data_IF_221605440078
#
_entry.id   IF_221605440078
#
_cell.length_a   1.000
_cell.length_b   1.000
_cell.length_c   1.000
_cell.angle_alpha   90.00
_cell.angle_beta   90.00
_cell.angle_gamma   90.00
#
_symmetry.space_group_name_H-M   'P 1'
#
loop_
_entity.id
_entity.type
_entity.pdbx_description
1 polymer ?
#
# COMPACT_ATOMS: atom_id res chain seq x y z
N UNK A 1 -11.13 18.75 45.09
CA UNK A 1 -10.29 18.04 44.76
C UNK A 1 -9.98 19.01 43.23
N UNK A 2 -8.73 19.75 43.35
CA UNK A 2 -8.56 20.99 42.41
C UNK A 2 -8.63 19.85 40.97
N UNK A 3 -9.53 19.59 39.94
CA UNK A 3 -9.28 19.47 38.49
C UNK A 3 -8.25 19.94 37.86
N UNK A 4 -6.74 19.00 38.16
CA UNK A 4 -5.66 19.19 37.05
C UNK A 4 -5.63 19.69 35.71
N UNK A 5 -6.42 20.12 35.09
CA UNK A 5 -6.40 20.51 33.71
C UNK A 5 -4.85 20.65 33.48
N UNK A 6 -4.40 19.06 33.13
CA UNK A 6 -2.41 19.10 32.91
C UNK A 6 -2.93 19.48 30.70
N UNK A 7 -2.14 20.68 30.51
CA UNK A 7 -1.95 21.51 29.26
C UNK A 7 -1.54 20.38 28.84
N UNK A 8 -2.35 20.07 27.33
CA UNK A 8 -0.99 19.25 26.42
C UNK A 8 0.11 19.22 26.35
N UNK A 9 0.97 18.55 26.80
CA UNK A 9 2.47 18.51 26.26
C UNK A 9 2.90 19.56 24.80
N UNK A 10 3.87 19.84 25.14
CA UNK A 10 3.97 20.55 23.46
C UNK A 10 4.50 19.57 22.83
N UNK A 11 3.72 19.47 21.72
CA UNK A 11 4.05 18.61 20.36
C UNK A 11 5.40 18.61 19.93
N UNK A 12 6.38 17.43 20.15
CA UNK A 12 8.25 17.49 19.78
C UNK A 12 7.51 18.03 18.21
N UNK A 13 8.66 18.59 17.72
CA UNK A 13 8.53 19.53 16.67
C UNK A 13 9.08 18.50 15.22
N UNK A 14 9.98 17.70 15.69
CA UNK A 14 10.16 16.24 14.73
C UNK A 14 8.68 15.29 14.79
N UNK A 15 8.22 15.10 16.36
CA UNK A 15 6.76 14.27 15.97
C UNK A 15 5.98 15.41 14.84
N UNK A 16 5.92 16.52 14.67
CA UNK A 16 4.76 17.12 14.16
C UNK A 16 5.39 17.33 12.55
N UNK A 17 6.61 17.03 12.38
CA UNK A 17 7.21 17.09 10.76
C UNK A 17 6.66 15.46 10.39
N UNK A 18 7.08 14.01 11.08
CA UNK A 18 7.01 13.36 10.45
C UNK A 18 5.52 13.01 10.81
N UNK A 19 4.16 13.59 11.32
CA UNK A 19 3.29 13.56 10.92
C UNK A 19 2.69 13.86 9.90
N UNK A 20 3.03 14.70 9.36
CA UNK A 20 2.71 15.26 8.27
C UNK A 20 3.30 14.73 6.58
N UNK A 21 4.42 14.40 7.00
CA UNK A 21 4.94 13.63 6.12
C UNK A 21 4.23 12.23 6.10
N UNK A 22 4.26 11.60 7.04
CA UNK A 22 2.81 10.75 7.54
C UNK A 22 1.86 11.00 5.99
N UNK A 23 0.67 11.94 6.61
CA UNK A 23 -0.23 12.35 6.11
C UNK A 23 -0.16 12.46 4.24
N UNK A 24 0.86 12.61 3.81
CA UNK A 24 1.39 13.34 2.60
C UNK A 24 1.62 12.12 1.91
N UNK A 25 2.29 11.32 2.03
CA UNK A 25 3.14 10.22 1.65
C UNK A 25 2.31 9.04 1.65
N UNK A 26 1.10 9.08 2.62
CA UNK A 26 0.08 7.88 2.72
C UNK A 26 -1.09 8.37 1.80
N UNK A 27 -1.54 9.75 2.08
CA UNK A 27 -2.58 9.70 1.54
C UNK A 27 -2.38 9.92 -0.91
N UNK A 28 -0.82 10.86 -1.24
CA UNK A 28 -0.05 10.17 -2.36
C UNK A 28 -0.50 8.88 -2.76
N UNK A 29 -0.23 7.96 -1.42
CA UNK A 29 -0.49 6.51 -1.88
C UNK A 29 -1.56 5.76 -2.41
N UNK A 30 -2.68 6.48 -1.11
CA UNK A 30 -4.10 6.43 -1.28
C UNK A 30 -4.36 6.48 -2.72
N UNK A 31 -3.80 7.61 -3.56
CA UNK A 31 -4.14 8.20 -4.88
C UNK A 31 -4.02 7.51 -5.94
N UNK A 32 -2.75 6.94 -5.64
CA UNK A 32 -2.26 6.40 -6.73
C UNK A 32 -3.15 4.60 -6.78
N UNK A 33 -3.26 3.76 -5.18
CA UNK A 33 -4.04 2.67 -4.85
C UNK A 33 -5.49 2.86 -5.64
N UNK A 34 -5.66 3.97 -5.66
CA UNK A 34 -7.00 4.67 -6.39
C UNK A 34 -7.07 4.45 -8.56
N UNK A 35 -5.70 5.29 -8.69
CA UNK A 35 -5.71 4.93 -10.19
C UNK A 35 -5.37 3.49 -10.70
N UNK A 36 -4.55 2.58 -9.96
CA UNK A 36 -4.48 1.51 -10.10
C UNK A 36 -5.54 0.04 -9.74
N UNK A 37 -6.70 0.44 -9.33
CA UNK A 37 -7.87 0.53 -8.58
C UNK A 37 -8.04 -1.06 -9.91
N UNK A 38 -8.14 -2.55 -8.82
CA UNK A 38 -8.52 -3.64 -9.65
C UNK A 38 -9.93 -3.56 -9.84
N UNK A 39 -10.61 -3.19 -9.26
CA UNK A 39 -12.36 -3.04 -9.68
C UNK A 39 -12.96 -1.99 -10.33
N UNK A 40 -12.02 -1.51 -10.53
CA UNK A 40 -12.87 -0.31 -11.53
C UNK A 40 -11.64 0.35 -13.03
N UNK A 41 -10.68 0.56 -12.45
CA UNK A 41 -9.86 0.79 -13.55
C UNK A 41 -8.93 -0.33 -14.36
N UNK A 42 -8.46 -1.38 -13.97
CA UNK A 42 -7.63 -2.11 -14.65
C UNK A 42 -8.40 -3.19 -15.43
N UNK A 43 -9.55 -3.39 -14.84
CA UNK A 43 -10.88 -4.43 -15.40
C UNK A 43 -11.30 -3.60 -17.29
N UNK A 44 -11.06 -2.22 -17.07
CA UNK A 44 -11.39 -1.78 -18.34
C UNK A 44 -10.22 -2.12 -19.35
N UNK A 45 -8.96 -1.51 -18.50
CA UNK A 45 -7.64 -1.82 -19.36
C UNK A 45 -7.26 -3.36 -19.95
N UNK A 46 -7.51 -3.79 -19.20
CA UNK A 46 -8.03 -5.76 -19.65
C UNK A 46 -8.64 -5.76 -20.89
N UNK A 47 -9.88 -5.38 -20.60
CA UNK A 47 -11.21 -5.18 -21.61
C UNK A 47 -10.62 -4.92 -22.90
N UNK A 48 -9.77 -3.45 -22.82
CA UNK A 48 -9.53 -2.82 -23.97
C UNK A 48 -8.43 -3.72 -24.53
N UNK A 49 -7.53 -3.99 -24.25
CA UNK A 49 -6.57 -4.86 -24.67
C UNK A 49 -6.73 -6.05 -25.67
N UNK A 50 -8.30 -6.72 -24.77
CA UNK A 50 -8.56 -7.96 -25.64
C UNK A 50 -8.38 -9.15 -24.54
N UNK A 51 -7.62 -9.07 -23.57
CA UNK A 51 -7.36 -9.72 -22.43
C UNK A 51 -8.47 -10.50 -22.08
N UNK A 52 -8.68 -12.14 -21.97
CA UNK A 52 -9.68 -13.00 -21.57
C UNK A 52 -10.40 -12.79 -20.20
N UNK A 53 -11.50 -13.16 -19.77
CA UNK A 53 -12.44 -12.80 -18.69
C UNK A 53 -11.86 -13.17 -17.39
N UNK A 54 -10.97 -14.44 -17.49
CA UNK A 54 -9.85 -14.91 -16.40
C UNK A 54 -9.27 -14.10 -16.04
N UNK A 55 -8.20 -13.46 -17.14
CA UNK A 55 -7.34 -12.45 -16.34
C UNK A 55 -7.91 -11.22 -15.50
N UNK A 56 -8.90 -10.94 -16.28
CA UNK A 56 -10.22 -9.93 -15.32
C UNK A 56 -10.04 -10.52 -14.23
N UNK A 57 -11.02 -11.61 -13.95
CA UNK A 57 -11.13 -12.10 -12.57
C UNK A 57 -10.19 -12.40 -11.43
N UNK A 58 -8.54 -12.65 -12.05
CA UNK A 58 -7.93 -12.55 -11.34
C UNK A 58 -7.39 -11.32 -10.75
N UNK A 59 -7.42 -9.89 -11.14
CA UNK A 59 -7.24 -8.80 -10.47
C UNK A 59 -7.02 -8.64 -9.33
N UNK A 60 -8.59 -8.76 -8.37
CA UNK A 60 -8.73 -8.74 -7.47
C UNK A 60 -8.15 -9.92 -6.15
N UNK A 61 -7.95 -10.85 -7.06
CA UNK A 61 -7.38 -12.09 -5.98
C UNK A 61 -5.86 -11.70 -5.88
N UNK A 62 -4.99 -11.87 -6.93
CA UNK A 62 -4.28 -11.65 -6.86
C UNK A 62 -3.55 -9.72 -6.36
N UNK A 63 -4.55 -8.74 -6.40
CA UNK A 63 -4.60 -7.84 -5.62
C UNK A 63 -4.35 -7.96 -4.06
N UNK A 64 -5.22 -8.26 -4.12
CA UNK A 64 -5.75 -8.61 -2.39
C UNK A 64 -4.69 -9.69 -1.75
N UNK A 65 -4.77 -10.55 -2.30
CA UNK A 65 -3.72 -11.98 -1.87
C UNK A 65 -2.48 -11.54 -1.64
N UNK A 66 -1.66 -11.08 -2.93
CA UNK A 66 -0.57 -10.81 -2.92
C UNK A 66 0.08 -9.14 -1.69
N UNK A 67 -1.26 -8.38 -1.03
CA UNK A 67 -1.19 -7.53 -0.41
C UNK A 67 -1.25 -8.10 1.28
N UNK A 68 -1.66 -8.86 1.40
CA UNK A 68 -1.73 -9.30 2.68
C UNK A 68 -1.07 -10.88 2.97
N UNK A 69 -0.74 -11.99 2.15
CA UNK A 69 -0.33 -13.29 2.72
C UNK A 69 1.03 -13.09 2.50
N UNK A 70 1.81 -12.15 2.05
CA UNK A 70 3.27 -11.94 2.27
C UNK A 70 3.62 -11.13 3.49
N UNK A 71 2.82 -9.96 4.28
CA UNK A 71 3.21 -9.60 5.51
C UNK A 71 3.36 -10.98 6.81
N UNK A 72 3.10 -11.71 6.68
CA UNK A 72 3.29 -12.64 7.80
C UNK A 72 4.61 -13.26 7.91
N UNK A 73 4.82 -13.70 6.49
CA UNK A 73 6.34 -14.03 6.18
C UNK A 73 7.39 -12.80 6.33
N UNK A 74 7.18 -12.14 6.14
CA UNK A 74 8.24 -10.28 5.81
C UNK A 74 8.50 -9.59 7.40
N UNK A 75 7.39 -10.35 8.50
CA UNK A 75 7.65 -9.33 9.52
C UNK A 75 8.65 -9.64 10.32
N UNK A 76 9.14 -11.09 10.69
CA UNK A 76 10.23 -11.50 10.99
C UNK A 76 11.77 -10.86 10.45
N UNK A 77 11.87 -10.84 9.00
CA UNK A 77 12.49 -10.34 8.06
C UNK A 77 12.62 -8.54 8.24
N UNK A 78 11.48 -7.94 8.43
CA UNK A 78 11.35 -6.37 8.62
C UNK A 78 11.71 -6.02 9.72
N UNK A 79 11.46 -7.13 11.05
CA UNK A 79 11.78 -6.68 12.55
C UNK A 79 13.79 -6.77 12.68
N UNK A 80 13.85 -7.70 12.09
CA UNK A 80 15.63 -7.71 11.73
C UNK A 80 16.31 -6.09 11.80
N UNK A 81 15.31 -5.53 10.54
CA UNK A 81 16.13 -3.68 10.44
C UNK A 81 15.89 -2.61 11.22
N UNK A 82 17.18 -1.89 11.21
CA UNK A 82 17.60 -1.05 12.03
C UNK A 82 16.90 -0.12 11.71
N UNK A 83 16.31 0.27 10.53
CA UNK A 83 15.40 1.45 9.80
C UNK A 83 14.66 0.96 8.35
N UNK A 84 13.56 0.83 8.82
CA UNK A 84 12.20 0.23 8.30
C UNK A 84 11.42 1.24 7.49
N UNK A 85 11.97 2.79 7.43
CA UNK A 85 11.51 3.43 6.29
C UNK A 85 12.18 3.73 5.23
N UNK A 86 13.44 2.93 5.23
CA UNK A 86 13.99 2.18 3.67
C UNK A 86 13.42 1.31 3.02
N UNK A 87 12.89 0.31 3.77
CA UNK A 87 12.09 -0.18 3.77
C UNK A 87 11.02 0.25 3.32
N UNK A 88 9.84 0.36 3.76
CA UNK A 88 8.55 1.57 2.85
C UNK A 88 9.26 2.21 1.75
N UNK A 89 9.78 3.02 1.35
CA UNK A 89 10.29 3.56 0.77
C UNK A 89 10.40 2.64 -0.81
N UNK A 90 11.42 1.59 -0.31
CA UNK A 90 11.71 0.58 -1.29
C UNK A 90 9.95 0.74 -1.77
N UNK A 91 9.17 -0.03 -1.16
CA UNK A 91 8.05 -1.00 -1.30
C UNK A 91 7.28 0.00 -2.30
N UNK A 92 7.30 1.64 -1.97
CA UNK A 92 6.69 2.64 -2.89
C UNK A 92 7.50 2.78 -4.22
N UNK A 93 9.22 2.24 -4.06
CA UNK A 93 9.30 2.63 -5.55
C UNK A 93 8.82 1.83 -6.37
N UNK A 94 9.48 0.56 -6.17
CA UNK A 94 8.63 -1.01 -6.75
C UNK A 94 7.48 -0.62 -7.03
N UNK A 95 6.28 -0.27 -6.32
CA UNK A 95 4.82 -0.17 -6.73
C UNK A 95 4.84 0.67 -7.59
N UNK A 96 5.45 2.37 -7.67
CA UNK A 96 5.36 2.81 -8.66
C UNK A 96 5.87 2.52 -10.05
N UNK A 97 7.06 1.53 -9.91
CA UNK A 97 8.00 0.98 -11.55
C UNK A 97 6.66 0.19 -12.07
N UNK A 98 6.06 -0.74 -11.03
CA UNK A 98 5.16 -1.63 -11.28
C UNK A 98 3.73 -0.73 -12.18
N UNK A 99 3.06 -0.13 -11.21
CA UNK A 99 2.32 1.03 -11.64
C UNK A 99 2.92 1.29 -13.48
N UNK A 100 4.00 2.07 -13.63
CA UNK A 100 4.94 2.50 -15.10
C UNK A 100 4.63 1.69 -15.99
N UNK A 101 5.04 -0.01 -15.66
CA UNK A 101 5.08 -0.68 -16.23
C UNK A 101 3.76 -1.35 -16.96
N UNK A 102 2.70 -1.63 -15.99
CA UNK A 102 1.59 -1.57 -16.82
C UNK A 102 0.78 -0.66 -17.66
N UNK A 103 1.20 0.46 -17.22
CA UNK A 103 1.27 1.93 -18.02
C UNK A 103 1.64 1.84 -19.51
N UNK A 104 2.61 1.49 -19.44
CA UNK A 104 3.78 1.02 -20.79
C UNK A 104 3.00 -0.08 -21.39
N UNK A 105 2.43 -1.31 -20.77
CA UNK A 105 2.14 -2.55 -21.55
C UNK A 105 0.64 -1.72 -22.13
N UNK A 106 0.19 -0.81 -21.44
CA UNK A 106 -1.10 -0.76 -22.17
C UNK A 106 -1.25 -0.17 -23.62
N UNK A 107 -0.40 0.68 -23.83
CA UNK A 107 0.14 1.32 -24.81
C UNK A 107 1.39 0.61 -26.47
N UNK A 108 1.75 -0.69 -26.03
CA UNK A 108 2.43 -1.54 -26.61
C UNK A 108 2.01 -3.14 -26.66
N UNK A 109 0.84 -3.57 -25.88
CA UNK A 109 1.21 -5.26 -25.71
C UNK A 109 -0.49 -5.06 -25.58
N UNK A 110 -1.29 -6.10 -26.21
CA UNK A 110 -2.85 -6.48 -27.04
C UNK A 110 -2.79 -8.16 -26.53
N UNK A 111 -4.26 -8.72 -26.19
CA UNK A 111 -4.55 -9.91 -26.16
C UNK A 111 -4.49 -10.51 -25.12
N UNK A 112 -4.47 -11.78 -24.96
CA UNK A 112 -4.05 -12.56 -23.71
C UNK A 112 -2.92 -12.42 -22.71
N UNK A 113 -1.87 -12.21 -23.92
CA UNK A 113 0.13 -12.07 -23.93
C UNK A 113 0.10 -10.67 -22.93
N UNK A 114 -0.24 -9.59 -23.19
CA UNK A 114 -0.49 -8.58 -22.47
C UNK A 114 -1.15 -8.48 -21.30
N UNK A 115 -2.44 -8.71 -21.25
CA UNK A 115 -3.10 -8.65 -20.03
C UNK A 115 -2.38 -9.74 -19.27
N UNK A 116 -1.55 -11.17 -19.55
CA UNK A 116 -1.06 -11.77 -18.33
C UNK A 116 -0.14 -10.68 -17.84
N UNK A 117 0.75 -10.30 -18.96
CA UNK A 117 2.26 -9.08 -18.41
C UNK A 117 1.16 -8.17 -17.31
N UNK A 118 0.39 -7.92 -17.32
CA UNK A 118 -0.33 -6.71 -16.39
C UNK A 118 -0.78 -7.31 -15.18
N UNK A 119 -1.25 -8.33 -15.00
CA UNK A 119 -1.63 -9.22 -14.01
C UNK A 119 -0.35 -9.44 -13.81
N UNK A 120 0.85 -10.02 -13.95
CA UNK A 120 1.98 -10.18 -13.37
C UNK A 120 2.60 -9.05 -12.64
N UNK A 121 2.93 -7.51 -13.17
CA UNK A 121 3.03 -6.40 -12.82
C UNK A 121 2.03 -6.27 -11.38
N UNK A 122 0.75 -6.06 -11.77
CA UNK A 122 0.06 -6.18 -10.38
C UNK A 122 0.51 -7.32 -9.36
N UNK A 123 0.71 -8.20 -9.72
CA UNK A 123 1.13 -9.47 -8.67
C UNK A 123 2.47 -8.59 -7.57
N UNK A 124 3.68 -7.95 -8.69
CA UNK A 124 4.89 -7.49 -8.20
C UNK A 124 4.22 -6.20 -7.14
N UNK A 125 3.63 -5.02 -7.80
CA UNK A 125 2.71 -4.02 -6.73
C UNK A 125 2.07 -4.58 -5.70
N UNK A 126 1.74 -5.59 -5.41
CA UNK A 126 1.03 -6.41 -4.57
C UNK A 126 1.96 -6.71 -3.47
N UNK A 127 2.70 -7.58 -4.00
CA UNK A 127 4.48 -8.14 -3.08
C UNK A 127 4.43 -6.49 -2.30
N UNK A 128 5.25 -5.53 -3.48
CA UNK A 128 5.49 -4.52 -2.80
C UNK A 128 4.59 -3.59 -1.71
N UNK A 129 3.35 -3.94 -2.18
CA UNK A 129 2.49 -2.94 -1.81
C UNK A 129 2.84 -3.64 0.25
N UNK A 130 2.72 -4.77 0.33
CA UNK A 130 2.76 -5.44 1.54
C UNK A 130 3.88 -5.43 2.52
N UNK A 131 4.77 -4.78 2.00
CA UNK A 131 6.45 -4.17 2.32
C UNK A 131 6.34 -2.95 3.25
N UNK A 132 5.26 -2.38 1.95
CA UNK A 132 4.99 -0.32 2.84
C UNK A 132 3.99 -0.75 3.73
N UNK A 133 3.14 -1.70 3.37
CA UNK A 133 1.79 -1.53 4.82
C UNK A 133 2.63 -1.80 6.15
N UNK A 134 3.66 -2.99 5.83
CA UNK A 134 4.09 -3.33 7.31
C UNK A 134 4.82 -2.70 7.91
N UNK A 135 5.91 -1.80 7.36
CA UNK A 135 6.63 -0.98 7.58
C UNK A 135 5.83 0.20 8.02
N UNK A 136 5.25 0.41 7.20
CA UNK A 136 4.17 2.24 7.84
C UNK A 136 3.57 1.73 9.29
N UNK A 137 3.09 0.89 9.45
CA UNK A 137 2.52 0.53 11.18
C UNK A 137 3.52 0.48 11.92
N UNK A 138 4.69 -0.15 11.27
CA UNK A 138 5.93 -0.15 12.10
C UNK A 138 6.68 1.28 12.48
N UNK A 139 7.18 1.97 11.65
CA UNK A 139 7.49 3.61 11.72
C UNK A 139 6.60 4.04 12.43
N UNK A 140 5.49 4.19 12.23
CA UNK A 140 4.41 5.19 12.92
C UNK A 140 4.34 4.78 14.47
N UNK A 141 4.58 3.51 14.55
CA UNK A 141 4.66 2.98 16.06
C UNK A 141 5.86 3.90 17.25
N UNK A 142 7.11 4.68 16.12
CA UNK A 142 8.25 4.35 16.60
C UNK A 142 7.96 5.87 16.97
N UNK A 143 7.52 6.81 15.69
CA UNK A 143 7.65 8.37 15.65
C UNK A 143 6.49 9.22 15.70
N UNK A 144 5.53 8.48 16.80
CA UNK A 144 4.25 9.01 16.38
C UNK A 144 3.47 8.71 17.63
N UNK A 145 3.32 9.43 18.78
CA UNK A 145 2.51 9.05 19.99
C UNK A 145 0.99 8.35 19.70
N UNK A 146 1.09 7.41 20.93
CA UNK A 146 -0.12 6.42 20.56
C UNK A 146 -1.68 7.16 20.17
N UNK A 147 -1.64 8.24 21.21
CA UNK A 147 -2.97 8.90 20.97
C UNK A 147 -3.25 9.69 20.00
N UNK A 148 -2.07 10.11 18.95
CA UNK A 148 -2.40 10.82 17.65
C UNK A 148 -2.18 10.06 16.11
N UNK A 149 -1.78 8.77 16.55
CA UNK A 149 -1.99 7.77 15.45
C UNK A 149 -3.51 7.64 14.83
N UNK A 150 -4.38 7.50 15.28
CA UNK A 150 -5.74 7.34 14.93
C UNK A 150 -5.94 8.75 13.60
N UNK A 151 -5.55 10.32 14.08
CA UNK A 151 -5.45 10.95 13.82
C UNK A 151 -5.20 11.28 12.09
N UNK A 152 -3.65 11.12 12.54
CA UNK A 152 -2.84 10.57 10.94
C UNK A 152 -3.40 9.78 10.30
N UNK A 153 -3.76 8.52 10.26
CA UNK A 153 -4.57 7.55 9.92
C UNK A 153 -5.77 7.99 9.49
N UNK A 154 -6.34 8.83 9.85
CA UNK A 154 -7.87 9.38 9.83
C UNK A 154 -7.75 10.34 8.78
N UNK A 155 -7.03 11.17 8.54
CA UNK A 155 -6.76 11.81 7.77
C UNK A 155 -5.90 11.67 6.62
N UNK A 156 -5.48 10.64 6.61
CA UNK A 156 -4.77 10.04 5.08
C UNK A 156 -5.84 9.09 4.42
N UNK A 157 -6.22 8.54 4.88
CA UNK A 157 -7.80 8.00 4.59
C UNK A 157 -8.96 8.44 4.10
N UNK A 158 -9.25 9.85 4.57
CA UNK A 158 -9.89 10.96 4.36
C UNK A 158 -9.38 11.47 2.67
N UNK A 159 -7.89 11.60 2.16
CA UNK A 159 -7.42 12.15 1.38
C UNK A 159 -7.68 10.92 0.21
N UNK A 160 -7.20 9.92 0.44
CA UNK A 160 -7.19 8.24 -0.28
C UNK A 160 -8.77 8.06 -0.52
N UNK A 161 -10.25 8.70 0.05
CA UNK A 161 -11.41 8.23 -0.31
C UNK A 161 -11.98 9.70 -1.31
N UNK A 162 -11.70 10.95 -0.98
CA UNK A 162 -11.50 12.04 -1.35
C UNK A 162 -11.02 11.46 -3.22
N UNK A 163 -10.17 11.13 -3.63
CA UNK A 163 -9.11 10.82 -4.88
C UNK A 163 -10.11 9.61 -5.21
N UNK A 164 -10.42 8.29 -4.48
CA UNK A 164 -11.52 7.28 -4.98
C UNK A 164 -12.70 8.25 -5.52
N UNK A 165 -13.27 8.87 -4.83
CA UNK A 165 -14.34 9.18 -5.21
C UNK A 165 -14.58 10.51 -6.73
N UNK A 166 -13.46 11.51 -6.34
CA UNK A 166 -12.98 12.15 -7.85
C UNK A 166 -12.73 11.02 -8.97
N UNK A 167 -11.98 10.18 -9.28
CA UNK A 167 -11.71 8.84 -10.11
C UNK A 167 -12.98 8.61 -10.41
N UNK A 168 -13.36 7.99 -9.51
CA UNK A 168 -14.90 7.37 -9.66
C UNK A 168 -15.83 8.23 -10.86
N UNK A 169 -16.04 9.56 -10.21
CA UNK A 169 -17.10 10.35 -10.96
C UNK A 169 -16.20 10.55 -12.21
N UNK A 170 -14.96 11.32 -12.17
CA UNK A 170 -14.29 10.95 -14.06
C UNK A 170 -14.34 9.97 -14.52
N UNK A 171 -14.28 8.70 -14.28
CA UNK A 171 -14.80 7.31 -15.46
C UNK A 171 -16.19 7.45 -15.56
N UNK A 172 -17.08 7.55 -14.54
CA UNK A 172 -18.38 7.61 -15.16
C UNK A 172 -18.95 8.87 -16.04
N UNK A 173 -18.22 9.74 -15.96
CA UNK A 173 -18.13 10.80 -16.49
C UNK A 173 -17.78 10.94 -18.21
N UNK A 174 -17.01 10.28 -18.43
CA UNK A 174 -16.35 9.82 -19.50
C UNK A 174 -17.29 8.96 -20.29
N UNK A 175 -18.19 7.98 -19.64
CA UNK A 175 -18.89 6.79 -20.22
C UNK A 175 -18.23 6.15 -20.55
N UNK A 176 -18.55 5.24 -21.82
CA UNK A 176 -17.99 3.92 -22.46
C UNK A 176 -16.52 4.09 -22.93
N UNK A 177 -16.51 5.07 -23.46
CA UNK A 177 -15.15 5.35 -24.55
C UNK A 177 -14.08 5.86 -23.83
N UNK A 178 -13.21 5.27 -23.31
CA UNK A 178 -12.18 5.38 -21.96
C UNK A 178 -10.90 5.19 -23.28
N UNK A 179 -10.16 5.82 -24.14
CA UNK A 179 -9.22 5.86 -25.05
C UNK A 179 -8.24 5.38 -23.94
N UNK A 180 -7.42 4.19 -24.47
CA UNK A 180 -6.16 3.73 -24.07
C UNK A 180 -5.00 4.49 -23.35
N UNK A 181 -5.00 5.73 -24.33
CA UNK A 181 -3.62 6.78 -23.89
C UNK A 181 -4.02 7.31 -22.24
N UNK A 182 -5.61 7.39 -21.71
CA UNK A 182 -6.26 7.80 -20.19
C UNK A 182 -5.63 6.73 -20.01
N UNK A 183 -5.84 5.61 -19.79
CA UNK A 183 -5.53 4.35 -19.13
C UNK A 183 -3.97 4.15 -18.67
N UNK A 184 -3.57 4.56 -20.03
CA UNK A 184 -2.07 4.63 -19.50
C UNK A 184 -1.17 5.89 -18.90
N UNK A 185 -2.15 6.54 -19.20
CA UNK A 185 -1.89 7.95 -17.94
C UNK A 185 -2.29 8.06 -16.61
N UNK A 186 -3.38 7.48 -16.73
CA UNK A 186 -3.80 6.88 -14.59
C UNK A 186 -2.83 5.86 -14.48
N UNK A 187 -2.18 4.93 -14.82
CA UNK A 187 -1.28 4.06 -14.59
C UNK A 187 0.29 5.20 -14.69
N UNK A 188 0.98 5.61 -15.43
CA UNK A 188 1.83 6.84 -15.29
C UNK A 188 1.51 7.50 -14.20
N UNK A 189 0.90 8.12 -13.98
CA UNK A 189 0.24 9.02 -12.85
C UNK A 189 0.13 8.37 -11.17
N UNK A 190 -0.35 7.42 -11.52
CA UNK A 190 -0.13 6.31 -9.96
C UNK A 190 1.62 6.16 -9.66
N UNK A 191 1.99 5.89 -10.72
CA UNK A 191 3.81 5.59 -10.78
C UNK A 191 4.05 6.78 -9.69
N UNK A 192 3.76 8.14 -10.64
CA UNK A 192 4.15 9.29 -10.34
C UNK A 192 4.32 9.81 -8.24
N UNK A 193 2.93 9.00 -8.04
CA UNK A 193 1.90 9.43 -7.18
C UNK A 193 2.79 8.67 -5.94
N UNK A 194 3.39 7.18 -6.00
CA UNK A 194 4.31 6.39 -5.49
C UNK A 194 5.64 6.74 -4.85
N UNK A 195 6.49 7.63 -6.34
CA UNK A 195 7.93 8.09 -6.44
C UNK A 195 7.60 8.96 -5.20
N UNK A 196 6.63 10.55 -5.55
CA UNK A 196 6.60 11.04 -4.31
C UNK A 196 6.01 11.33 -3.07
N UNK A 197 5.55 9.60 -2.91
CA UNK A 197 5.31 9.64 -1.51
C UNK A 197 6.36 9.16 -0.90
N UNK A 198 7.17 8.13 -2.19
CA UNK A 198 8.60 7.75 -1.59
C UNK A 198 9.69 8.40 -1.01
N UNK A 199 9.67 9.45 -1.67
CA UNK A 199 10.71 10.78 -1.67
C UNK A 199 10.16 11.69 -0.29
N UNK A 200 8.70 12.11 -0.05
CA UNK A 200 8.14 12.66 1.11
C UNK A 200 8.82 11.52 2.31
N UNK A 201 8.33 10.39 2.36
CA UNK A 201 8.56 9.58 3.10
C UNK A 201 10.13 9.25 3.33
N UNK A 202 11.10 9.46 2.31
CA UNK A 202 12.19 8.96 2.77
C UNK A 202 13.16 9.98 3.40
N UNK A 203 12.05 11.23 4.35
CA UNK A 203 12.53 12.21 4.91
C UNK A 203 11.86 12.26 6.38
N UNK A 204 11.40 11.42 6.78
CA UNK A 204 10.81 10.55 8.03
C UNK A 204 12.39 10.27 8.93
N UNK A 205 12.03 11.05 9.73
CA UNK A 205 13.18 10.51 11.02
C UNK A 205 12.93 9.88 11.86
N UNK A 206 13.26 8.78 11.60
CA UNK A 206 13.05 7.37 12.76
C UNK A 206 14.63 7.34 13.45
N UNK A 207 14.22 7.32 14.54
CA UNK A 207 14.76 6.51 15.74
C UNK A 207 15.38 5.36 15.24
N UNK A 208 16.74 4.72 15.25
CA UNK A 208 17.22 3.78 15.49
C UNK A 208 16.37 2.64 16.30
N UNK A 209 16.41 1.35 15.98
CA UNK A 209 15.43 0.05 16.28
C UNK A 209 16.75 -0.43 17.04
N UNK A 210 16.57 -1.07 17.94
CA UNK A 210 17.18 -2.17 18.96
C UNK A 210 17.06 -3.05 17.92
N UNK A 211 17.92 -3.39 17.68
CA UNK A 211 17.99 -4.87 16.93
C UNK A 211 17.77 -6.12 17.41
N UNK A 212 16.81 -6.77 17.64
CA UNK A 212 16.03 -7.80 18.34
C UNK A 212 17.05 -8.76 17.65
N UNK A 213 17.62 -9.83 17.90
CA UNK A 213 18.37 -11.17 17.29
C UNK A 213 16.99 -11.94 16.67
N UNK A 214 16.41 -11.67 15.27
CA UNK A 214 15.50 -12.62 14.44
C UNK A 214 15.57 -13.87 15.37
N UNK A 215 14.79 -13.89 16.37
CA UNK A 215 14.72 -15.08 16.91
C UNK A 215 14.28 -16.13 15.59
N UNK A 216 14.55 -17.61 15.61
CA UNK A 216 13.66 -18.27 14.60
C UNK A 216 12.32 -18.59 14.84
N UNK A 217 11.38 -17.61 15.06
CA UNK A 217 10.04 -17.54 15.22
C UNK A 217 9.29 -18.01 13.99
N UNK A 218 9.55 -19.49 13.71
CA UNK A 218 8.26 -19.98 12.73
C UNK A 218 7.13 -19.49 13.07
N UNK A 219 6.69 -18.59 12.36
CA UNK A 219 5.06 -18.20 12.27
C UNK A 219 4.40 -19.26 12.12
N UNK A 220 4.17 -20.01 11.59
CA UNK A 220 3.70 -21.45 11.37
C UNK A 220 3.72 -22.37 12.27
N UNK A 221 4.54 -22.66 13.15
CA UNK A 221 4.89 -23.20 13.94
C UNK A 221 4.00 -22.73 15.15
N UNK A 222 4.01 -21.35 15.24
CA UNK A 222 3.17 -20.37 16.79
C UNK A 222 1.72 -20.84 16.11
N UNK A 223 1.51 -20.76 15.20
CA UNK A 223 0.05 -21.13 14.16
C UNK A 223 -0.13 -22.24 15.01
N UNK A 224 0.88 -23.51 14.32
CA UNK A 224 -0.09 -24.66 14.39
C UNK A 224 -0.22 -24.92 16.45
N UNK A 225 1.09 -24.50 17.04
CA UNK A 225 0.62 -24.75 18.67
C UNK A 225 -0.44 -23.98 19.25
N UNK A 226 -0.85 -22.82 18.59
CA UNK A 226 -2.31 -22.33 18.82
C UNK A 226 -3.60 -23.13 18.77
N UNK A 227 -3.17 -23.50 17.39
CA UNK A 227 -4.51 -24.33 16.69
C UNK A 227 -4.70 -25.55 17.77
N UNK A 228 -3.27 -26.47 18.17
CA UNK A 228 -3.17 -27.38 18.92
C UNK A 228 -3.84 -27.49 20.81
N UNK A 229 -3.26 -25.78 21.15
CA UNK A 229 -3.56 -25.28 22.27
C UNK A 229 -5.46 -25.30 22.48
N UNK A 230 -5.97 -24.73 21.44
CA UNK A 230 -7.41 -24.01 21.48
C UNK A 230 -8.10 -25.27 20.70
N UNK A 231 -8.44 -26.78 20.91
CA UNK A 231 -9.66 -26.88 19.79
C UNK A 231 -10.69 -26.45 19.34
N UNK A 232 -11.03 -25.14 19.96
CA UNK A 232 -11.88 -25.04 19.59
C UNK A 232 -11.64 -23.75 18.28
N UNK A 233 -10.84 -23.59 18.08
CA UNK A 233 -10.21 -22.70 17.02
C UNK A 233 -10.17 -23.61 15.64
N UNK A 234 -9.78 -24.46 15.82
CA UNK A 234 -9.60 -25.90 15.21
C UNK A 234 -11.42 -26.30 14.28
N UNK A 235 -12.51 -25.78 14.75
CA UNK A 235 -14.10 -26.03 14.07
C UNK A 235 -14.72 -24.94 13.89
N UNK A 236 -13.60 -23.63 13.38
CA UNK A 236 -13.90 -22.57 12.79
C UNK A 236 -13.66 -22.49 11.48
#
# INVERSE_FOLDING_TARGET
>A
MPDTHTTPDPVDPVEHRNGRRFVVSQGLQGVGDQLVNPKTVLPWLLHSMGAGSLLIALLVPVREAGSMLPQAALAPWLEAKRHRAGVWVLGSVVQGLAAAAIGVLALVADGPAGGLAVVLALAVLAVARSLSSLSSKDVMGRTIEKGRRGRITGWSTTVGGAAALTVGVAIRLMGSDVPDWLLAALMLGAGAMWGLAAAVFARTEEPEAPVEPAEERSWWRDAVSLLRAEPGLARL
#
